data_IF_580432733274
#
_entry.id   IF_580432733274
#
_cell.length_a   1.000
_cell.length_b   1.000
_cell.length_c   1.000
_cell.angle_alpha   90.00
_cell.angle_beta   90.00
_cell.angle_gamma   90.00
#
_symmetry.space_group_name_H-M   'P 1'
#
loop_
_entity.id
_entity.type
_entity.pdbx_description
1 polymer ?
#
# COMPACT_ATOMS: atom_id res chain seq x y z
N UNK A 1 2.87 -4.31 5.11
CA UNK A 1 1.55 -3.65 5.31
C UNK A 1 0.45 -3.96 6.73
N UNK A 2 -0.11 -3.20 7.42
CA UNK A 2 -0.92 -3.32 8.46
C UNK A 2 -2.31 -3.00 8.74
N UNK A 3 -3.64 -3.83 8.48
CA UNK A 3 -4.95 -3.10 9.39
C UNK A 3 -4.88 -3.36 10.57
N UNK A 4 -5.80 -2.69 11.14
CA UNK A 4 -6.53 -2.84 12.30
C UNK A 4 -7.99 -3.25 11.84
N UNK A 5 -8.51 -4.32 12.42
CA UNK A 5 -9.81 -5.14 11.91
C UNK A 5 -10.14 -5.82 13.55
N UNK A 6 -11.46 -4.91 14.00
CA UNK A 6 -11.74 -5.12 15.56
C UNK A 6 -10.63 -5.13 16.21
N UNK A 7 -10.35 -6.67 17.08
CA UNK A 7 -9.57 -6.97 17.47
C UNK A 7 -8.27 -7.61 17.00
N UNK A 8 -7.75 -7.74 15.78
CA UNK A 8 -6.53 -7.88 14.78
C UNK A 8 -5.55 -7.16 14.25
N UNK A 9 -4.93 -7.30 14.18
CA UNK A 9 -4.06 -6.51 13.43
C UNK A 9 -3.39 -7.58 12.18
N UNK A 10 -4.01 -7.10 11.04
CA UNK A 10 -3.27 -8.01 10.05
C UNK A 10 -2.35 -7.02 9.04
N UNK A 11 -1.12 -8.33 8.86
CA UNK A 11 -0.11 -7.87 8.05
C UNK A 11 0.07 -8.67 6.77
N UNK A 12 0.78 -7.68 5.88
CA UNK A 12 0.82 -8.22 4.32
C UNK A 12 1.58 -7.78 3.55
N UNK A 13 2.24 -9.20 3.08
CA UNK A 13 3.48 -8.64 2.89
C UNK A 13 4.97 -8.12 3.54
N UNK A 14 5.86 -7.15 2.72
CA UNK A 14 6.99 -6.66 3.40
C UNK A 14 8.37 -7.44 2.75
N UNK A 15 9.25 -6.99 3.09
CA UNK A 15 10.24 -7.58 2.50
C UNK A 15 11.33 -8.92 3.48
N UNK A 16 11.97 -9.92 3.35
CA UNK A 16 12.15 -10.76 4.11
C UNK A 16 13.71 -11.12 3.23
N UNK A 17 14.77 -10.57 3.85
CA UNK A 17 15.82 -10.91 3.98
C UNK A 17 16.40 -11.94 3.04
N UNK A 18 17.40 -12.92 2.17
CA UNK A 18 17.53 -13.43 1.62
C UNK A 18 18.73 -14.12 2.45
N UNK A 19 18.98 -15.33 3.06
CA UNK A 19 19.92 -16.21 3.55
C UNK A 19 21.57 -15.97 2.87
N UNK A 20 22.43 -15.06 3.40
CA UNK A 20 23.75 -15.08 2.86
C UNK A 20 24.06 -16.39 1.80
N UNK A 21 23.52 -17.74 2.44
CA UNK A 21 23.75 -18.58 2.09
C UNK A 21 23.20 -19.14 0.59
N UNK A 22 22.18 -18.55 0.46
CA UNK A 22 21.56 -18.82 -0.98
C UNK A 22 22.25 -18.26 -2.04
N UNK A 23 21.43 -18.72 -3.23
CA UNK A 23 22.56 -18.85 -4.80
C UNK A 23 21.72 -17.66 -5.25
N UNK A 24 20.65 -17.12 -4.30
CA UNK A 24 19.82 -15.67 -4.84
C UNK A 24 20.18 -14.58 -5.13
N UNK A 25 21.18 -15.03 -3.47
CA UNK A 25 21.80 -13.55 -2.71
C UNK A 25 22.95 -12.97 -3.21
N UNK A 26 23.20 -11.37 -3.54
CA UNK A 26 23.97 -11.32 -4.22
C UNK A 26 23.82 -9.89 -3.59
N UNK A 27 25.18 -9.13 -3.52
CA UNK A 27 25.15 -7.37 -2.58
C UNK A 27 23.94 -6.70 -3.15
N UNK A 28 23.52 -6.66 -4.35
CA UNK A 28 22.17 -5.35 -4.64
C UNK A 28 20.90 -6.37 -4.97
N UNK A 29 21.18 -8.00 -4.53
CA UNK A 29 19.94 -8.52 -4.00
C UNK A 29 19.86 -9.44 -2.69
N UNK A 30 19.87 -8.35 -1.90
CA UNK A 30 19.64 -9.14 -0.38
C UNK A 30 18.30 -8.95 0.34
N UNK A 31 17.28 -9.14 -0.80
CA UNK A 31 15.70 -9.17 0.00
C UNK A 31 15.38 -9.31 -1.06
N UNK A 32 13.45 -10.43 -1.13
CA UNK A 32 13.21 -10.75 -1.91
C UNK A 32 11.55 -9.73 -0.58
N UNK A 33 10.81 -9.35 -1.28
CA UNK A 33 9.19 -9.41 -1.29
C UNK A 33 8.62 -10.65 -0.64
N UNK A 34 7.75 -10.47 0.61
CA UNK A 34 7.02 -11.40 1.24
C UNK A 34 5.67 -11.54 0.61
N UNK A 35 5.29 -12.82 0.41
CA UNK A 35 3.58 -12.87 -0.13
C UNK A 35 3.03 -13.34 1.42
N UNK A 36 3.45 -13.23 2.84
CA UNK A 36 2.90 -13.71 3.59
C UNK A 36 1.74 -12.38 4.45
N UNK A 37 0.99 -13.62 4.54
CA UNK A 37 -0.30 -12.98 5.37
C UNK A 37 -0.26 -13.37 6.94
N UNK A 38 -0.46 -12.51 7.74
CA UNK A 38 -0.65 -12.85 9.28
C UNK A 38 -1.24 -11.89 10.10
N UNK A 39 -2.00 -12.48 11.42
CA UNK A 39 -2.16 -11.52 12.35
C UNK A 39 -1.85 -11.58 13.77
N UNK A 40 -2.08 -10.28 14.33
CA UNK A 40 -1.44 -10.15 15.35
C UNK A 40 -2.83 -10.01 16.22
N UNK A 41 -3.31 -11.27 17.24
CA UNK A 41 -4.62 -11.61 17.99
C UNK A 41 -4.55 -9.99 19.42
N UNK A 42 -5.59 -9.07 19.43
CA UNK A 42 -5.07 -7.89 20.54
C UNK A 42 -6.37 -8.37 21.77
N UNK A 43 -7.26 -9.61 21.46
CA UNK A 43 -8.23 -9.97 21.85
C UNK A 43 -8.20 -10.92 23.82
N UNK A 44 -6.92 -10.44 24.02
CA UNK A 44 -6.42 -10.98 25.20
C UNK A 44 -4.61 -9.90 25.32
N UNK A 45 -4.50 -9.73 26.85
CA UNK A 45 -3.12 -9.51 27.08
C UNK A 45 -2.24 -10.18 26.19
N UNK A 46 -0.95 -9.98 26.18
CA UNK A 46 0.38 -10.68 25.31
C UNK A 46 1.46 -10.20 26.22
N UNK A 47 2.74 -10.65 26.34
CA UNK A 47 3.81 -10.18 26.35
C UNK A 47 4.66 -10.06 25.44
N UNK A 48 5.73 -8.83 25.58
CA UNK A 48 6.98 -8.83 23.93
C UNK A 48 7.05 -10.18 23.69
N UNK A 49 7.51 -11.08 24.65
CA UNK A 49 8.69 -12.39 24.07
C UNK A 49 7.32 -13.37 23.42
N UNK A 50 6.07 -13.51 23.44
CA UNK A 50 4.98 -14.17 23.04
C UNK A 50 4.03 -13.27 22.53
N UNK A 51 4.30 -12.79 21.51
CA UNK A 51 3.04 -12.42 20.97
C UNK A 51 1.87 -13.23 20.29
N UNK A 52 0.52 -12.96 20.38
CA UNK A 52 -0.14 -14.53 19.60
C UNK A 52 -0.42 -13.90 17.87
N UNK A 53 0.70 -14.50 17.49
CA UNK A 53 0.25 -14.61 15.77
C UNK A 53 -0.31 -15.37 15.86
N UNK A 54 -0.94 -15.14 14.22
CA UNK A 54 -1.66 -16.53 13.52
C UNK A 54 -1.23 -16.29 12.35
N UNK A 55 -0.41 -17.15 11.48
CA UNK A 55 -0.12 -17.46 10.25
C UNK A 55 -1.27 -17.68 9.30
N UNK A 56 -1.61 -17.21 8.44
CA UNK A 56 -2.21 -17.32 7.59
C UNK A 56 -1.80 -17.59 5.56
N UNK A 57 -1.07 -17.69 5.87
CA UNK A 57 -0.11 -18.13 4.28
C UNK A 57 -0.07 -19.77 3.94
N UNK A 58 -1.04 -20.62 4.42
CA UNK A 58 -1.24 -21.81 4.17
C UNK A 58 -2.57 -21.76 3.23
N UNK A 59 -3.30 -20.77 3.63
CA UNK A 59 -4.84 -20.60 3.19
C UNK A 59 -5.17 -19.50 2.22
N UNK A 60 -3.88 -18.21 2.77
CA UNK A 60 -4.13 -17.25 2.18
C UNK A 60 -3.44 -16.21 1.51
N UNK A 61 -2.25 -16.74 1.50
CA UNK A 61 -0.84 -16.04 0.60
C UNK A 61 -1.51 -15.37 -0.56
N UNK A 62 -0.74 -13.86 -0.24
CA UNK A 62 -1.02 -13.23 -1.89
C UNK A 62 -0.19 -13.61 -2.63
N UNK A 63 -0.83 -13.31 -3.69
CA UNK A 63 -0.32 -13.99 -4.90
C UNK A 63 0.85 -13.43 -5.41
N UNK A 64 1.70 -12.32 -4.74
CA UNK A 64 2.88 -11.73 -5.07
C UNK A 64 3.33 -11.48 -3.55
N UNK A 65 4.85 -11.33 -3.75
CA UNK A 65 5.29 -10.50 -3.16
C UNK A 65 5.00 -8.95 -2.92
N UNK A 66 4.59 -8.40 -2.23
CA UNK A 66 4.94 -7.43 -2.07
C UNK A 66 5.44 -5.87 -0.64
N UNK A 67 5.79 -5.53 -1.29
CA UNK A 67 6.13 -3.88 0.08
C UNK A 67 5.63 -2.63 -0.54
N UNK A 68 5.65 -1.63 0.53
CA UNK A 68 5.64 -0.04 -0.12
C UNK A 68 4.32 0.01 -0.34
N UNK A 69 3.13 -0.47 -0.36
CA UNK A 69 1.73 -0.51 -0.73
C UNK A 69 1.03 -0.16 0.92
N UNK A 70 -0.03 0.61 1.11
CA UNK A 70 -0.97 1.07 1.79
C UNK A 70 -2.31 -0.01 1.85
N UNK A 71 -2.46 -0.24 3.41
CA UNK A 71 -3.61 -1.24 3.61
C UNK A 71 -5.18 -0.61 4.74
N UNK A 72 -6.02 -0.23 3.65
CA UNK A 72 -7.31 0.68 4.45
C UNK A 72 -7.78 -0.68 4.74
N UNK A 73 -9.31 -0.75 6.01
CA UNK A 73 -10.24 -1.48 5.88
C UNK A 73 -11.29 -0.66 5.55
N UNK A 74 -12.23 -1.62 4.38
CA UNK A 74 -13.60 -0.94 4.18
C UNK A 74 -14.49 -1.28 5.25
N UNK A 75 -15.14 0.28 4.55
CA UNK A 75 -16.69 0.67 5.70
C UNK A 75 -17.31 -0.89 6.42
N UNK A 76 -17.65 -1.68 5.56
CA UNK A 76 -18.09 -3.09 5.59
C UNK A 76 -17.86 -3.79 6.34
N UNK A 77 -16.50 -3.50 6.77
CA UNK A 77 -15.55 -4.55 8.00
C UNK A 77 -15.23 -5.93 7.26
N UNK A 78 -15.82 -6.04 5.97
CA UNK A 78 -15.64 -7.72 5.47
C UNK A 78 -13.96 -7.63 4.22
N UNK A 79 -14.07 -5.89 3.76
CA UNK A 79 -12.58 -6.25 3.01
C UNK A 79 -11.59 -5.36 3.48
N UNK A 80 -10.33 -5.73 3.20
CA UNK A 80 -9.55 -4.97 3.58
C UNK A 80 -8.80 -4.35 1.71
N UNK A 81 -8.66 -3.26 1.52
CA UNK A 81 -7.81 -2.56 0.26
C UNK A 81 -6.49 -2.50 0.68
N UNK A 82 -5.59 -3.15 -0.48
CA UNK A 82 -4.75 -3.01 -0.84
C UNK A 82 -4.34 -1.96 -2.13
N UNK A 83 -3.71 -0.75 -1.40
CA UNK A 83 -3.51 0.32 -2.85
C UNK A 83 -1.98 0.06 -2.92
N UNK A 84 -1.61 0.29 -4.28
CA UNK A 84 -0.30 0.15 -5.16
C UNK A 84 0.50 -0.95 -4.31
N UNK A 85 2.09 -0.43 -4.36
CA UNK A 85 3.16 -1.02 -3.76
C UNK A 85 4.13 -1.50 -5.35
N UNK A 86 5.07 -2.54 -4.44
CA UNK A 86 6.00 -2.70 -5.33
C UNK A 86 5.77 -4.16 -5.12
N UNK A 87 5.28 -5.03 -6.24
CA UNK A 87 4.90 -6.09 -6.42
C UNK A 87 6.22 -7.58 -7.24
N UNK A 88 6.29 -8.12 -6.43
CA UNK A 88 7.51 -9.12 -7.17
C UNK A 88 6.71 -10.52 -7.59
N UNK A 89 6.94 -11.03 -8.41
CA UNK A 89 7.13 -12.54 -8.69
C UNK A 89 7.33 -13.49 -7.91
N UNK A 90 6.65 -13.99 -7.13
CA UNK A 90 7.45 -15.37 -6.10
C UNK A 90 8.50 -16.10 -6.97
N UNK A 91 7.80 -16.86 -8.36
CA UNK A 91 8.67 -18.07 -8.69
C UNK A 91 9.85 -17.06 -9.89
N UNK A 92 9.71 -16.26 -9.91
CA UNK A 92 10.92 -15.68 -10.86
C UNK A 92 11.55 -14.65 -10.84
N UNK A 93 11.05 -13.89 -9.59
CA UNK A 93 11.64 -12.72 -8.67
C UNK A 93 11.74 -11.84 -9.53
N UNK A 94 11.08 -11.81 -10.66
CA UNK A 94 10.50 -10.52 -11.32
C UNK A 94 9.93 -9.14 -10.71
N UNK A 95 10.09 -7.98 -10.64
CA UNK A 95 9.02 -6.98 -10.52
C UNK A 95 7.93 -6.50 -11.49
N UNK A 96 6.74 -5.85 -11.07
CA UNK A 96 6.06 -5.80 -11.75
C UNK A 96 4.98 -7.02 -12.24
N UNK A 97 4.94 -8.00 -11.81
CA UNK A 97 4.32 -8.62 -11.90
C UNK A 97 3.15 -8.41 -12.01
N UNK A 98 2.34 -8.15 -11.42
CA UNK A 98 0.93 -7.61 -11.75
C UNK A 98 0.35 -6.60 -12.84
N UNK A 99 -0.90 -6.24 -13.30
CA UNK A 99 -1.60 -4.94 -13.82
C UNK A 99 -2.32 -3.75 -12.69
N UNK A 100 -2.72 -4.39 -11.98
CA UNK A 100 -3.53 -3.90 -10.80
C UNK A 100 -2.27 -3.53 -9.79
N UNK A 101 -3.41 -1.68 -8.93
CA UNK A 101 -2.87 -1.45 -7.97
C UNK A 101 -3.93 -1.25 -7.27
N UNK A 102 -4.71 -1.93 -7.26
CA UNK A 102 -5.73 -2.77 -6.28
C UNK A 102 -5.79 -3.73 -6.36
N UNK A 103 -6.09 -4.28 -4.94
CA UNK A 103 -6.64 -5.96 -4.27
C UNK A 103 -6.74 -5.69 -3.07
N UNK A 104 -7.77 -6.49 -2.76
CA UNK A 104 -8.73 -6.80 -2.03
C UNK A 104 -9.09 -8.32 -1.07
N UNK A 105 -8.04 -8.21 -0.01
CA UNK A 105 -8.50 -9.22 1.03
C UNK A 105 -10.22 -9.20 1.60
N UNK A 106 -10.70 -10.20 1.27
CA UNK A 106 -12.23 -10.58 2.19
C UNK A 106 -11.66 -11.18 3.08
N UNK A 107 -12.31 -10.72 4.18
CA UNK A 107 -12.03 -11.22 5.60
C UNK A 107 -13.07 -12.78 5.75
N UNK A 108 -13.99 -12.97 5.49
CA UNK A 108 -14.64 -13.94 5.43
C UNK A 108 -14.83 -15.30 4.59
N UNK A 109 -14.14 -15.33 3.26
CA UNK A 109 -13.52 -16.18 2.43
C UNK A 109 -12.53 -16.37 2.73
N UNK A 110 -11.58 -15.47 3.31
CA UNK A 110 -9.94 -15.50 3.08
C UNK A 110 -9.34 -15.13 1.87
N UNK A 111 -9.53 -14.99 0.78
CA UNK A 111 -9.53 -14.65 -0.41
C UNK A 111 -9.41 -13.58 -0.68
N UNK A 112 -7.79 -13.17 -1.59
CA UNK A 112 -7.34 -12.34 -2.52
C UNK A 112 -8.23 -12.22 -3.89
N UNK A 113 -8.61 -10.85 -4.07
CA UNK A 113 -9.47 -10.82 -5.37
C UNK A 113 -9.21 -9.09 -5.79
N UNK A 114 -8.89 -9.43 -7.49
CA UNK A 114 -8.62 -8.05 -7.75
C UNK A 114 -10.10 -7.06 -8.26
N UNK A 115 -9.70 -6.18 -8.56
CA UNK A 115 -10.82 -5.12 -9.13
C UNK A 115 -12.87 -5.76 -8.95
N UNK A 116 -13.15 -5.12 -8.01
CA UNK A 116 -14.72 -5.41 -7.53
C UNK A 116 -15.35 -5.39 -8.91
N UNK A 117 -16.80 -6.12 -8.78
CA UNK A 117 -17.51 -6.17 -10.34
C UNK A 117 -17.77 -4.57 -10.72
N UNK A 118 -17.87 -4.31 -12.12
CA UNK A 118 -18.47 -3.24 -12.27
C UNK A 118 -17.28 -1.84 -11.90
N UNK A 119 -15.83 -1.96 -12.10
CA UNK A 119 -14.92 -0.81 -11.76
C UNK A 119 -14.95 0.27 -13.38
N UNK A 120 -14.93 1.10 -12.49
CA UNK A 120 -15.48 2.21 -13.83
C UNK A 120 -14.06 3.25 -13.21
N UNK A 121 -14.41 4.28 -13.98
CA UNK A 121 -13.23 5.66 -14.36
C UNK A 121 -11.68 5.25 -14.71
N UNK A 122 -11.23 6.03 -14.56
CA UNK A 122 -9.77 6.44 -14.55
C UNK A 122 -8.93 5.33 -13.35
N UNK A 123 -8.79 4.26 -13.56
CA UNK A 123 -7.87 3.15 -12.08
C UNK A 123 -6.58 4.19 -11.88
N UNK A 124 -5.90 3.79 -10.31
CA UNK A 124 -4.85 4.20 -10.35
C UNK A 124 -3.75 3.87 -11.06
N UNK A 125 -2.69 4.59 -11.65
CA UNK A 125 -1.58 4.00 -12.22
C UNK A 125 -0.98 3.49 -11.40
N UNK A 126 -0.07 2.51 -11.80
CA UNK A 126 0.87 1.68 -11.06
C UNK A 126 1.79 2.23 -10.11
N UNK A 127 1.96 2.69 -8.56
CA UNK A 127 3.18 3.06 -7.92
C UNK A 127 3.16 2.64 -6.55
N UNK A 128 3.98 3.14 -5.47
CA UNK A 128 4.50 2.61 -4.47
C UNK A 128 4.27 3.93 -3.97
N UNK A 129 4.36 3.68 -2.27
CA UNK A 129 4.28 4.41 -1.06
C UNK A 129 3.71 6.18 -1.21
N UNK A 130 2.42 5.88 -1.89
CA UNK A 130 1.10 6.91 -1.60
C UNK A 130 0.68 6.41 -0.02
N UNK A 131 0.37 7.83 0.24
CA UNK A 131 -0.55 8.25 1.51
C UNK A 131 -1.93 8.11 0.97
N UNK A 132 -2.46 7.22 1.95
CA UNK A 132 -3.74 6.46 1.92
C UNK A 132 -4.84 6.61 2.86
N UNK A 133 -5.71 6.98 2.85
CA UNK A 133 -6.88 7.10 3.93
C UNK A 133 -7.98 6.66 3.45
N UNK A 134 -9.74 6.30 4.25
CA UNK A 134 -10.87 6.03 4.15
C UNK A 134 -11.28 7.01 4.63
N UNK A 135 -12.71 7.12 4.02
CA UNK A 135 -13.68 8.56 5.02
C UNK A 135 -15.09 7.40 5.60
N UNK A 136 -15.24 7.53 6.16
CA UNK A 136 -16.86 7.64 6.74
C UNK A 136 -17.84 7.01 5.96
N UNK A 137 -17.42 7.03 4.57
CA UNK A 137 -18.58 7.04 3.49
C UNK A 137 -18.46 5.59 2.67
N UNK A 138 -16.79 5.71 3.07
CA UNK A 138 -15.67 4.48 2.26
C UNK A 138 -15.54 4.66 0.99
N UNK A 139 -15.10 5.89 0.76
CA UNK A 139 -14.07 6.34 -0.29
C UNK A 139 -12.85 6.40 0.12
N UNK A 140 -11.89 5.91 -0.36
CA UNK A 140 -10.29 5.87 -0.08
C UNK A 140 -10.07 6.30 -1.07
N UNK A 141 -9.02 7.58 0.00
CA UNK A 141 -8.12 8.86 -1.16
C UNK A 141 -6.57 8.75 -1.02
N UNK A 142 -5.99 8.75 -2.39
CA UNK A 142 -4.81 8.05 -2.48
C UNK A 142 -4.18 8.86 -3.07
N UNK A 143 -2.97 9.64 -2.51
CA UNK A 143 -2.01 10.79 -2.81
C UNK A 143 -0.96 10.31 -3.07
N UNK A 144 -0.49 10.79 -4.15
CA UNK A 144 1.13 11.25 -4.33
C UNK A 144 1.87 10.02 -4.44
N UNK A 145 3.09 9.24 -3.99
CA UNK A 145 3.20 8.33 -4.16
C UNK A 145 4.54 8.62 -5.13
N UNK A 146 5.03 7.60 -5.48
CA UNK A 146 6.30 7.46 -6.47
C UNK A 146 6.47 6.17 -8.13
N UNK A 147 6.40 6.73 -9.45
CA UNK A 147 7.20 5.25 -10.39
C UNK A 147 8.18 5.28 -10.33
N UNK A 148 8.50 4.53 -10.79
CA UNK A 148 9.83 3.96 -12.08
C UNK A 148 10.06 2.24 -11.65
N UNK A 149 11.26 1.92 -12.02
CA UNK A 149 11.34 0.28 -12.70
C UNK A 149 10.78 -0.40 -11.98
N UNK A 150 10.98 -0.75 -10.55
CA UNK A 150 10.33 -1.17 -9.42
C UNK A 150 8.78 -1.44 -9.92
N UNK A 151 8.04 -0.33 -10.31
CA UNK A 151 6.58 -0.35 -10.63
C UNK A 151 6.50 -0.52 -11.81
N UNK A 152 7.10 -1.20 -12.56
CA UNK A 152 7.26 -1.41 -13.97
C UNK A 152 7.14 -0.09 -14.78
N UNK A 153 7.26 1.19 -14.52
CA UNK A 153 7.86 2.34 -14.89
C UNK A 153 9.37 2.74 -15.42
N UNK A 154 9.72 2.92 -17.20
CA UNK A 154 10.87 2.98 -17.57
C UNK A 154 11.24 4.99 -17.46
N UNK A 155 10.03 5.70 -16.46
CA UNK A 155 10.36 6.50 -16.05
C UNK A 155 10.39 6.61 -14.22
N UNK A 156 11.35 7.88 -13.88
CA UNK A 156 11.04 8.47 -12.39
C UNK A 156 10.61 9.59 -11.86
N UNK A 157 8.60 9.08 -11.80
CA UNK A 157 8.29 10.59 -11.04
C UNK A 157 8.24 10.42 -10.35
N UNK A 158 8.09 11.43 -9.09
CA UNK A 158 7.59 11.48 -7.75
C UNK A 158 6.05 12.15 -8.23
N UNK A 159 4.85 11.72 -7.26
CA UNK A 159 3.36 12.14 -7.94
C UNK A 159 2.84 13.28 -6.73
N UNK A 160 1.91 14.25 -7.13
CA UNK A 160 0.92 15.01 -6.85
C UNK A 160 -0.56 14.68 -6.64
N UNK A 161 -0.67 13.68 -7.46
CA UNK A 161 -2.17 13.75 -7.89
C UNK A 161 -2.72 12.76 -6.69
N UNK A 162 -4.85 13.20 -6.84
CA UNK A 162 -5.41 12.36 -5.80
C UNK A 162 -5.87 11.70 -6.64
N UNK A 163 -6.38 10.53 -6.53
CA UNK A 163 -7.12 9.32 -6.69
C UNK A 163 -7.84 9.03 -5.64
N UNK A 164 -9.55 8.70 -6.12
CA UNK A 164 -10.08 8.17 -4.80
C UNK A 164 -10.75 7.16 -5.09
N UNK A 165 -11.61 6.03 -4.86
CA UNK A 165 -11.93 5.33 -4.60
C UNK A 165 -13.17 4.63 -3.86
N UNK A 166 -14.94 4.96 -4.75
CA UNK A 166 -16.05 4.64 -3.74
C UNK A 166 -15.81 3.05 -3.95
N UNK A 167 -16.00 2.60 -2.87
CA UNK A 167 -15.91 0.93 -2.71
C UNK A 167 -17.44 0.45 -2.69
N UNK A 168 -18.16 0.96 -2.57
CA UNK A 168 -19.42 0.65 -3.10
C UNK A 168 -20.12 0.66 -4.48
N UNK A 169 -19.48 1.25 -4.78
CA UNK A 169 -19.24 1.35 -6.55
C UNK A 169 -18.12 0.82 -7.20
N UNK A 170 -17.42 0.73 -6.75
CA UNK A 170 -15.57 0.54 -7.36
C UNK A 170 -15.52 1.28 -8.45
N UNK A 171 -15.85 2.83 -8.37
CA UNK A 171 -15.64 3.78 -9.13
C UNK A 171 -14.40 4.57 -8.76
N UNK A 172 -13.73 4.38 -9.72
CA UNK A 172 -12.19 5.79 -9.88
C UNK A 172 -12.65 7.05 -10.23
N UNK A 173 -11.90 8.20 -9.90
CA UNK A 173 -11.91 9.04 -10.46
C UNK A 173 -10.64 9.67 -10.10
N UNK A 174 -10.28 10.76 -10.77
CA UNK A 174 -8.56 11.68 -10.45
C UNK A 174 -9.08 12.78 -10.09
N UNK A 175 -8.88 13.16 -9.19
CA UNK A 175 -9.38 14.84 -9.16
C UNK A 175 -8.26 15.62 -8.77
N UNK A 176 -8.31 16.77 -9.71
CA UNK A 176 -7.73 18.09 -10.12
C UNK A 176 -7.73 19.05 -9.03
N UNK A 177 -6.97 19.26 -7.70
CA UNK A 177 -7.39 20.41 -7.14
C UNK A 177 -6.56 21.47 -7.20
N UNK A 178 -7.03 22.95 -7.26
CA UNK A 178 -6.12 24.10 -8.14
C UNK A 178 -5.11 24.16 -7.12
N UNK A 179 -4.88 23.95 -5.63
CA UNK A 179 -4.22 23.81 -4.64
C UNK A 179 -3.54 22.27 -3.30
N UNK A 180 -3.52 21.72 -4.60
CA UNK A 180 -3.19 20.24 -4.06
C UNK A 180 -1.75 20.33 -3.21
N UNK A 181 -1.52 20.08 -2.23
CA UNK A 181 -0.15 19.69 -1.92
C UNK A 181 1.28 19.47 -2.78
N UNK A 182 2.47 19.98 -2.71
CA UNK A 182 3.18 19.65 -3.83
C UNK A 182 3.84 17.96 -3.68
N UNK A 183 4.36 17.42 -4.81
CA UNK A 183 4.85 16.21 -5.20
C UNK A 183 5.52 15.54 -4.10
N UNK A 184 5.41 14.60 -3.89
CA UNK A 184 6.03 13.55 -2.59
C UNK A 184 5.43 12.46 -2.38
N UNK A 185 6.11 11.37 -2.50
CA UNK A 185 6.23 10.08 -1.48
C UNK A 185 6.76 9.78 0.09
N UNK A 186 6.65 8.26 0.53
CA UNK A 186 6.74 8.40 1.72
C UNK A 186 6.37 9.35 3.08
N UNK A 187 5.28 9.65 2.65
CA UNK A 187 4.26 10.88 3.30
C UNK A 187 3.19 9.99 4.30
N UNK A 188 2.77 10.13 5.42
CA UNK A 188 1.86 9.78 6.18
C UNK A 188 -0.10 10.66 5.81
N UNK A 189 -0.70 9.64 5.71
CA UNK A 189 -1.82 10.90 5.78
C UNK A 189 -3.45 10.54 6.88
N UNK A 190 -3.67 11.81 7.41
CA UNK A 190 -4.92 11.69 8.30
C UNK A 190 -5.49 12.19 7.72
N UNK A 191 -6.89 11.56 8.04
CA UNK A 191 -7.99 12.07 8.11
C UNK A 191 -8.42 13.04 9.66
N UNK A 192 -8.91 13.64 9.12
CA UNK A 192 -9.79 14.62 10.58
C UNK A 192 -11.52 14.73 10.42
N UNK A 193 -11.96 14.71 11.91
CA UNK A 193 -13.42 14.65 11.75
C UNK A 193 -13.99 15.63 11.10
N UNK A 194 -13.88 17.01 10.71
CA UNK A 194 -13.90 17.67 9.99
C UNK A 194 -13.96 17.26 8.33
N UNK A 195 -13.30 16.34 7.60
CA UNK A 195 -13.05 15.86 6.71
C UNK A 195 -11.86 16.02 5.96
N UNK A 196 -11.16 16.94 6.51
CA UNK A 196 -9.69 17.52 6.02
C UNK A 196 -8.81 16.10 6.00
N UNK A 197 -7.95 15.80 4.70
CA UNK A 197 -6.92 14.85 4.98
C UNK A 197 -5.65 15.95 5.14
N UNK A 198 -4.70 15.60 6.39
CA UNK A 198 -3.21 15.78 6.29
C UNK A 198 -2.14 15.31 5.90
N UNK A 199 -1.38 15.51 4.96
CA UNK A 199 -0.47 15.23 4.71
C UNK A 199 0.70 15.37 5.52
N UNK A 200 1.95 14.46 5.82
CA UNK A 200 2.93 14.86 7.16
C UNK A 200 4.05 14.02 6.47
N UNK A 201 4.89 14.79 6.23
CA UNK A 201 6.00 14.62 5.86
C UNK A 201 6.37 14.14 4.29
N UNK A 202 7.37 13.14 4.46
CA UNK A 202 7.41 12.53 2.84
C UNK A 202 8.54 13.25 1.99
N UNK A 203 9.31 12.78 0.80
CA UNK A 203 10.08 13.40 0.09
C UNK A 203 9.70 13.81 -1.57
N UNK A 204 10.57 14.59 -1.71
CA UNK A 204 10.47 14.47 -3.71
C UNK A 204 12.06 13.93 -3.74
N UNK A 205 12.18 13.61 -5.38
CA UNK A 205 13.30 12.69 -5.78
C UNK A 205 13.39 12.96 -7.38
N UNK A 206 14.51 13.25 -7.49
CA UNK A 206 14.66 14.03 -9.38
C UNK A 206 15.11 12.28 -9.80
N UNK A 207 15.57 11.52 -9.42
CA UNK A 207 15.92 10.05 -10.40
C UNK A 207 15.97 9.24 -9.29
N UNK A 208 16.01 7.92 -9.29
CA UNK A 208 16.49 6.90 -8.66
C UNK A 208 17.26 6.99 -8.15
N UNK A 209 17.31 6.35 -6.82
CA UNK A 209 18.64 6.16 -5.85
C UNK A 209 19.86 7.74 -5.53
N UNK A 210 19.25 8.66 -6.56
CA UNK A 210 19.57 10.14 -5.84
C UNK A 210 19.25 10.61 -4.59
N UNK A 211 20.10 11.43 -4.15
CA UNK A 211 18.94 11.87 -2.66
C UNK A 211 18.03 12.27 -2.35
N UNK A 212 17.04 11.84 -1.41
CA UNK A 212 15.84 12.92 -1.31
C UNK A 212 15.88 14.03 -1.12
N UNK A 213 15.30 15.04 -1.46
CA UNK A 213 14.73 16.61 -0.68
C UNK A 213 13.87 16.01 0.58
N UNK A 214 13.41 16.45 1.42
CA UNK A 214 12.57 16.38 2.36
C UNK A 214 11.38 17.61 1.96
N UNK A 215 10.65 17.11 2.31
CA UNK A 215 9.14 18.33 2.03
C UNK A 215 8.89 18.74 2.89
N UNK A 216 9.15 20.45 3.10
CA UNK A 216 8.80 21.37 3.79
C UNK A 216 7.29 21.18 4.87
N UNK A 217 7.36 21.04 5.83
CA UNK A 217 5.87 21.36 6.49
C UNK A 217 5.38 22.04 7.09
N UNK A 218 5.97 23.49 6.79
CA UNK A 218 5.56 24.25 6.60
C UNK A 218 4.86 24.78 5.66
N UNK A 219 4.85 24.05 4.23
CA UNK A 219 3.73 24.11 3.25
C UNK A 219 2.51 23.71 3.38
N UNK A 220 1.31 24.14 4.34
CA UNK A 220 0.11 23.68 3.99
C UNK A 220 -0.95 24.14 3.04
N UNK A 221 -1.15 22.84 2.23
CA UNK A 221 -1.71 23.16 1.02
C UNK A 221 -3.02 23.78 1.95
N UNK A 222 -3.86 24.73 1.34
CA UNK A 222 -5.01 24.97 1.92
C UNK A 222 -6.42 24.71 0.80
#
# INVERSE_FOLDING_TARGET
MATLVNDRIYFFGGSRPIPITSPAWNQTHQYNLSDEVFYLDLSSPFTVNLPPFTDLSAISRMPFGCERGTTVLGNSGVRIFLVGGVQQNMETFGYNTTNSSLWIYNLNSQKWETNGPGTYGPPLPKRRSTATVIDKNGVIYIFGGRVGVDTGSDVFIVLDDLFTLETSLFEWSNLSLPNHPPKRNLCTATLLPDGKIIYIGGVTQNFPGGPPTRVSMNEVSN
#
